data_IF_306108129255
#
_entry.id   IF_306108129255
#
_cell.length_a   1.000
_cell.length_b   1.000
_cell.length_c   1.000
_cell.angle_alpha   90.00
_cell.angle_beta   90.00
_cell.angle_gamma   90.00
#
_symmetry.space_group_name_H-M   'P 1'
#
loop_
_entity.id
_entity.type
_entity.pdbx_description
1 polymer ?
#
# COMPACT_ATOMS: atom_id res chain seq x y z
N UNK A 1 -23.12 10.60 89.03
CA UNK A 1 -22.93 10.58 87.43
C UNK A 1 -22.23 12.19 86.55
N UNK A 2 -21.83 12.52 87.33
CA UNK A 2 -21.05 14.15 87.22
C UNK A 2 -19.82 14.04 86.76
N UNK A 3 -19.09 12.69 86.64
CA UNK A 3 -17.42 12.87 86.51
C UNK A 3 -16.90 11.88 85.55
N UNK A 4 -18.23 11.37 84.38
CA UNK A 4 -18.20 10.39 82.59
C UNK A 4 -17.94 11.52 81.86
N UNK A 5 -18.59 12.84 81.98
CA UNK A 5 -19.04 13.87 80.58
C UNK A 5 -18.04 14.63 80.93
N UNK A 6 -16.87 14.57 81.77
CA UNK A 6 -15.74 15.69 81.58
C UNK A 6 -14.99 15.08 81.04
N UNK A 7 -14.50 13.28 80.73
CA UNK A 7 -13.79 12.82 80.42
C UNK A 7 -13.51 12.46 79.01
N UNK A 8 -14.66 12.49 78.54
CA UNK A 8 -15.14 12.14 77.22
C UNK A 8 -15.09 13.77 76.53
N UNK A 9 -15.64 14.74 76.61
CA UNK A 9 -15.22 16.24 76.16
C UNK A 9 -13.44 16.39 76.44
N UNK A 10 -12.40 15.80 77.31
CA UNK A 10 -11.30 16.47 77.01
C UNK A 10 -10.78 15.55 76.07
N UNK A 11 -11.29 13.78 76.02
CA UNK A 11 -10.52 12.77 74.69
C UNK A 11 -10.83 13.49 73.90
N UNK A 12 -12.22 14.09 73.05
CA UNK A 12 -12.72 14.15 72.11
C UNK A 12 -11.63 15.85 71.77
N UNK A 13 -11.23 16.85 72.80
CA UNK A 13 -10.13 17.84 72.74
C UNK A 13 -8.66 17.65 72.27
N UNK A 14 -8.61 15.92 72.87
CA UNK A 14 -7.36 15.65 72.54
C UNK A 14 -6.80 15.03 70.57
N UNK A 15 -8.61 14.46 70.62
CA UNK A 15 -8.15 14.03 69.65
C UNK A 15 -8.07 14.97 67.96
N UNK A 16 -8.18 16.04 67.93
CA UNK A 16 -8.39 17.14 66.92
C UNK A 16 -7.35 17.93 67.12
N UNK A 17 -6.27 17.80 68.27
CA UNK A 17 -4.95 18.39 67.70
C UNK A 17 -3.69 17.51 67.46
N UNK A 18 -4.45 16.64 66.52
CA UNK A 18 -3.19 15.68 65.92
C UNK A 18 -3.18 16.70 64.10
N UNK A 19 -1.76 17.74 64.32
CA UNK A 19 -2.18 18.16 62.80
C UNK A 19 -1.97 16.97 61.78
N UNK A 20 -2.30 17.49 60.63
CA UNK A 20 -2.33 16.32 59.84
C UNK A 20 -1.10 16.47 59.03
N UNK A 21 -0.08 15.67 58.69
CA UNK A 21 1.16 15.49 58.81
C UNK A 21 1.35 16.39 57.28
N UNK A 22 1.81 18.00 57.36
CA UNK A 22 1.83 18.19 55.87
C UNK A 22 1.98 17.69 55.02
N UNK A 23 1.43 17.56 53.95
CA UNK A 23 1.85 16.59 52.45
C UNK A 23 2.95 17.48 51.80
N UNK A 24 4.13 16.81 51.86
CA UNK A 24 5.58 17.40 51.91
C UNK A 24 5.70 17.90 50.73
N UNK A 25 6.15 19.42 50.15
CA UNK A 25 6.23 19.98 49.11
C UNK A 25 6.49 19.09 48.16
N UNK A 26 7.33 18.07 47.68
CA UNK A 26 7.71 17.25 47.27
C UNK A 26 6.49 16.28 46.63
N UNK A 27 5.56 15.58 47.41
CA UNK A 27 4.77 14.88 47.11
C UNK A 27 3.56 15.65 46.38
N UNK A 28 3.38 17.54 46.79
CA UNK A 28 2.37 18.17 45.69
C UNK A 28 2.88 19.09 44.54
N UNK A 29 4.44 18.78 44.72
CA UNK A 29 5.27 19.05 42.61
C UNK A 29 4.79 17.69 42.36
N UNK A 30 5.03 16.52 42.82
CA UNK A 30 4.93 15.32 41.86
C UNK A 30 3.37 14.91 41.47
N UNK A 31 2.35 15.23 41.87
CA UNK A 31 1.26 15.69 41.98
C UNK A 31 0.28 16.29 40.65
N UNK A 32 1.03 17.57 40.87
CA UNK A 32 1.11 18.74 39.95
C UNK A 32 1.65 18.42 38.84
N UNK A 33 2.68 18.20 38.71
CA UNK A 33 3.17 17.32 37.58
C UNK A 33 2.76 16.60 36.60
N UNK A 34 2.01 15.42 37.42
CA UNK A 34 1.47 14.28 37.05
C UNK A 34 -0.15 14.81 36.45
N UNK A 35 -0.95 15.98 37.14
CA UNK A 35 -1.62 16.20 36.48
C UNK A 35 -1.25 17.21 35.30
N UNK A 36 -0.35 18.06 34.73
CA UNK A 36 -0.07 18.79 33.91
C UNK A 36 -0.12 17.68 32.63
N UNK A 37 0.79 16.48 33.05
CA UNK A 37 1.20 15.56 32.07
C UNK A 37 -0.38 15.16 31.52
N UNK A 38 -1.51 15.00 32.30
CA UNK A 38 -2.31 13.96 32.13
C UNK A 38 -3.50 15.53 31.07
N UNK A 39 -3.59 16.87 31.78
CA UNK A 39 -3.54 17.82 30.64
C UNK A 39 -3.25 17.99 29.13
N UNK A 40 -1.46 17.45 29.21
CA UNK A 40 -0.72 17.52 27.87
C UNK A 40 -1.95 16.44 27.27
N UNK A 41 -1.30 15.12 27.44
CA UNK A 41 -1.85 14.11 26.73
C UNK A 41 -3.53 14.13 26.59
N UNK A 42 -4.28 14.87 27.65
CA UNK A 42 -5.32 14.92 26.67
C UNK A 42 -5.55 16.18 26.10
N UNK A 43 -5.05 17.05 25.95
CA UNK A 43 -4.59 17.99 24.62
C UNK A 43 -4.31 17.01 23.50
N UNK A 44 -2.98 16.16 23.35
CA UNK A 44 -2.88 15.51 22.19
C UNK A 44 -4.12 14.74 21.97
N UNK A 45 -4.68 13.89 22.77
CA UNK A 45 -5.90 13.53 22.64
C UNK A 45 -6.79 13.88 21.32
N UNK A 46 -7.09 15.32 22.50
CA UNK A 46 -8.32 16.03 21.52
C UNK A 46 -7.40 16.25 20.19
N UNK A 47 -6.47 16.72 20.02
CA UNK A 47 -5.67 16.93 18.22
C UNK A 47 -6.04 16.03 17.31
N UNK A 48 -6.01 14.98 17.91
CA UNK A 48 -6.05 13.43 16.80
C UNK A 48 -7.45 13.48 17.14
N UNK A 49 -8.13 13.77 18.25
CA UNK A 49 -9.61 13.48 18.05
C UNK A 49 -10.35 13.52 16.28
N UNK A 50 -9.99 14.16 16.04
CA UNK A 50 -11.12 13.94 14.68
C UNK A 50 -10.83 13.07 13.11
N UNK A 51 -9.19 13.02 13.90
CA UNK A 51 -8.64 11.69 12.58
C UNK A 51 -8.86 10.58 13.00
N UNK A 52 -8.58 10.33 14.82
CA UNK A 52 -9.21 9.03 15.00
C UNK A 52 -10.56 8.38 15.09
N UNK A 53 -12.00 9.73 15.29
CA UNK A 53 -13.29 9.73 15.03
C UNK A 53 -13.51 9.21 13.29
N UNK A 54 -12.77 10.06 12.46
CA UNK A 54 -12.87 9.61 10.61
C UNK A 54 -12.53 8.32 10.35
N UNK A 55 -11.60 7.70 11.05
CA UNK A 55 -10.87 6.67 11.10
C UNK A 55 -11.82 5.49 11.55
N UNK A 56 -12.22 5.65 12.34
CA UNK A 56 -13.24 4.35 13.56
C UNK A 56 -14.80 4.81 12.47
N UNK A 57 -14.92 5.85 11.97
CA UNK A 57 -16.45 5.92 11.52
C UNK A 57 -16.52 5.13 10.03
N UNK A 58 -15.02 5.93 9.65
CA UNK A 58 -15.79 5.34 7.58
C UNK A 58 -14.73 4.46 7.27
N UNK A 59 -13.46 4.06 8.07
CA UNK A 59 -12.55 3.10 7.24
C UNK A 59 -12.90 1.52 8.44
N UNK A 60 -12.45 1.74 10.09
CA UNK A 60 -12.51 0.45 10.81
C UNK A 60 -13.89 0.08 10.92
N UNK A 61 -15.20 0.85 11.08
CA UNK A 61 -16.34 0.89 11.22
C UNK A 61 -16.91 -0.06 9.97
N UNK A 62 -17.10 0.21 9.14
CA UNK A 62 -17.25 -0.42 8.11
C UNK A 62 -16.24 -1.49 7.44
N UNK A 63 -15.11 -1.74 7.89
CA UNK A 63 -14.85 -2.82 7.18
C UNK A 63 -15.03 -3.85 8.54
N UNK A 64 -15.53 -3.58 9.84
CA UNK A 64 -16.06 -4.68 10.69
C UNK A 64 -17.89 -4.92 10.26
N UNK A 65 -18.13 -4.14 9.83
CA UNK A 65 -19.41 -4.20 8.96
C UNK A 65 -19.36 -5.79 7.80
N UNK A 66 -18.27 -5.12 6.95
CA UNK A 66 -17.79 -6.12 6.07
C UNK A 66 -17.47 -7.59 6.35
N UNK A 67 -16.84 -7.78 7.46
CA UNK A 67 -16.62 -8.90 7.96
C UNK A 67 -17.72 -9.86 8.70
N UNK A 68 -18.74 -8.80 9.16
CA UNK A 68 -19.88 -9.66 9.46
C UNK A 68 -20.59 -10.33 8.20
N UNK A 69 -20.88 -8.84 6.75
CA UNK A 69 -21.23 -9.58 6.29
C UNK A 69 -20.54 -10.33 5.13
N UNK A 70 -19.45 -11.20 5.36
CA UNK A 70 -18.62 -11.80 4.63
C UNK A 70 -18.87 -13.77 5.34
N UNK A 71 -19.97 -13.54 6.61
CA UNK A 71 -20.51 -14.91 6.97
C UNK A 71 -22.13 -14.52 6.28
N UNK A 72 -22.09 -14.28 5.90
CA UNK A 72 -24.02 -13.96 5.33
C UNK A 72 -23.66 -13.95 3.95
N UNK A 73 -25.66 -14.60 3.61
CA UNK A 73 -25.37 -14.27 2.38
C UNK A 73 -26.60 -12.92 1.90
N UNK A 74 -26.00 -11.87 1.41
CA UNK A 74 -26.19 -10.68 1.29
C UNK A 74 -26.58 -10.31 0.35
N UNK A 75 -27.33 -9.68 -0.88
CA UNK A 75 -27.69 -9.71 -2.07
C UNK A 75 -27.78 -8.64 -2.41
N UNK A 76 -27.60 -7.59 -1.06
CA UNK A 76 -27.88 -6.01 -1.10
C UNK A 76 -29.33 -5.39 -0.51
N UNK A 77 -30.22 -5.97 -1.11
CA UNK A 77 -31.35 -5.58 -1.63
C UNK A 77 -32.30 -6.02 -0.56
N UNK A 78 -31.96 -7.03 0.09
CA UNK A 78 -32.97 -8.11 0.85
C UNK A 78 -31.87 -8.30 2.21
N UNK A 79 -32.71 -7.98 3.52
CA UNK A 79 -31.47 -8.45 4.79
C UNK A 79 -30.58 -9.71 4.68
N UNK A 80 -29.49 -9.68 5.33
CA UNK A 80 -28.72 -10.53 5.31
C UNK A 80 -29.06 -11.95 6.01
N UNK A 81 -28.48 -13.02 5.38
CA UNK A 81 -28.73 -14.07 6.25
C UNK A 81 -27.51 -14.48 6.18
N UNK A 82 -27.56 -15.46 8.15
CA UNK A 82 -26.01 -15.78 7.98
C UNK A 82 -26.11 -17.14 7.49
N UNK A 83 -25.06 -18.08 7.39
CA UNK A 83 -24.89 -18.74 6.43
C UNK A 83 -23.37 -19.32 7.03
N UNK A 84 -22.75 -18.71 8.34
CA UNK A 84 -21.61 -18.95 8.80
C UNK A 84 -20.01 -19.42 7.34
N UNK A 85 -19.73 -20.27 7.51
CA UNK A 85 -18.09 -20.43 6.84
C UNK A 85 -18.54 -20.73 5.00
N UNK A 86 -19.76 -20.75 4.77
CA UNK A 86 -19.94 -21.20 3.55
C UNK A 86 -19.84 -20.02 2.49
N UNK A 87 -19.70 -18.93 2.20
CA UNK A 87 -18.49 -17.96 1.29
C UNK A 87 -17.30 -18.49 1.29
N UNK A 88 -16.85 -18.85 2.05
CA UNK A 88 -15.01 -19.59 2.24
C UNK A 88 -15.32 -20.67 1.63
N UNK A 89 -15.44 -21.47 1.88
CA UNK A 89 -15.66 -22.91 1.42
C UNK A 89 -16.36 -23.09 -0.41
N UNK A 90 -17.27 -22.65 -0.53
CA UNK A 90 -17.31 -21.69 -2.12
C UNK A 90 -16.00 -21.59 -2.98
N UNK A 91 -15.25 -20.86 -1.78
CA UNK A 91 -14.17 -19.97 -2.88
C UNK A 91 -13.38 -21.25 -3.04
N UNK A 92 -12.66 -21.97 -2.34
CA UNK A 92 -12.46 -23.60 -2.33
C UNK A 92 -11.96 -24.28 -3.46
N UNK A 93 -13.25 -24.26 -3.92
CA UNK A 93 -13.87 -24.76 -5.13
C UNK A 93 -14.25 -24.04 -6.53
N UNK A 94 -14.11 -22.58 -5.78
CA UNK A 94 -14.62 -21.78 -7.28
C UNK A 94 -12.98 -21.54 -8.47
N UNK A 95 -13.09 -22.05 -9.58
CA UNK A 95 -12.14 -22.17 -10.76
C UNK A 95 -12.00 -20.61 -11.25
N UNK A 96 -13.23 -19.86 -11.11
CA UNK A 96 -12.75 -18.28 -11.21
C UNK A 96 -11.89 -17.45 -10.68
N UNK A 97 -12.35 -18.24 -9.07
CA UNK A 97 -11.36 -17.70 -7.97
C UNK A 97 -9.88 -17.89 -8.33
N UNK A 98 -9.97 -19.37 -8.53
CA UNK A 98 -8.39 -19.80 -8.83
C UNK A 98 -7.82 -19.16 -10.10
N UNK A 99 -8.20 -18.61 -11.10
CA UNK A 99 -7.81 -17.81 -12.16
C UNK A 99 -7.30 -16.23 -11.63
N UNK A 100 -8.60 -16.28 -11.58
CA UNK A 100 -8.21 -14.30 -11.14
C UNK A 100 -6.96 -14.25 -9.94
N UNK A 101 -6.90 -14.72 -9.41
CA UNK A 101 -5.60 -15.08 -7.92
C UNK A 101 -4.63 -15.19 -8.41
N UNK A 102 -4.69 -16.31 -9.58
CA UNK A 102 -3.44 -16.71 -10.51
C UNK A 102 -2.94 -15.46 -11.34
N UNK A 103 -4.14 -14.86 -12.05
CA UNK A 103 -3.06 -13.94 -12.97
C UNK A 103 -3.42 -12.59 -11.76
N UNK A 104 -3.37 -12.62 -11.12
CA UNK A 104 -3.37 -10.91 -10.03
C UNK A 104 -1.78 -11.39 -9.62
N UNK A 105 -1.49 -12.61 -9.19
CA UNK A 105 0.01 -12.95 -9.08
C UNK A 105 0.91 -12.81 -9.91
N UNK A 106 0.52 -13.77 -11.20
CA UNK A 106 1.92 -13.44 -12.33
C UNK A 106 1.72 -11.83 -12.51
N UNK A 107 1.00 -11.19 -12.60
CA UNK A 107 0.78 -9.71 -12.40
C UNK A 107 1.87 -9.19 -11.66
N UNK A 108 1.43 -9.40 -10.16
CA UNK A 108 2.66 -8.98 -8.92
C UNK A 108 3.47 -9.33 -9.07
N UNK A 109 3.68 -10.81 -9.52
CA UNK A 109 5.47 -11.01 -9.81
C UNK A 109 6.54 -10.49 -10.90
N UNK A 110 5.76 -10.03 -11.91
CA UNK A 110 6.32 -9.68 -13.12
C UNK A 110 6.51 -8.19 -13.17
N UNK A 111 5.56 -7.58 -12.50
CA UNK A 111 5.72 -5.76 -12.38
C UNK A 111 6.64 -5.48 -11.29
N UNK A 112 6.25 -5.71 -10.27
CA UNK A 112 7.24 -5.65 -8.67
C UNK A 112 8.83 -5.44 -9.13
N UNK A 113 9.49 -6.38 -9.65
CA UNK A 113 10.85 -6.93 -9.78
C UNK A 113 11.36 -5.35 -11.11
N UNK A 114 10.61 -5.49 -12.33
CA UNK A 114 10.73 -4.72 -13.34
C UNK A 114 10.55 -3.59 -12.62
N UNK A 115 9.33 -2.64 -12.07
CA UNK A 115 9.42 -1.52 -11.67
C UNK A 115 10.34 -1.01 -10.97
N UNK A 116 10.46 -2.15 -9.78
CA UNK A 116 11.84 -1.37 -8.86
C UNK A 116 13.33 -1.53 -10.36
N UNK A 117 13.27 -2.11 -10.47
CA UNK A 117 14.51 -2.15 -11.73
C UNK A 117 14.58 -1.11 -12.39
N UNK A 118 13.53 -0.79 -12.87
CA UNK A 118 12.92 0.33 -14.05
C UNK A 118 13.59 1.92 -13.02
N UNK A 119 12.44 1.79 -12.04
CA UNK A 119 12.80 2.94 -11.43
C UNK A 119 14.03 3.22 -10.35
N UNK A 120 15.15 2.03 -10.39
CA UNK A 120 16.43 2.35 -9.29
C UNK A 120 17.51 2.76 -11.10
N UNK A 121 17.11 2.61 -11.74
CA UNK A 121 18.19 2.64 -12.93
C UNK A 121 17.67 3.92 -13.73
N UNK A 122 16.06 4.41 -13.88
CA UNK A 122 15.85 6.09 -13.85
C UNK A 122 16.40 7.13 -12.91
N UNK A 123 16.30 6.44 -11.24
CA UNK A 123 16.86 7.68 -10.25
C UNK A 123 18.15 7.30 -10.41
N UNK A 124 18.91 6.31 -11.49
CA UNK A 124 20.53 6.59 -10.48
C UNK A 124 21.20 7.89 -12.07
N UNK A 125 19.97 7.15 -12.78
CA UNK A 125 20.18 8.26 -14.58
C UNK A 125 20.42 9.97 -14.01
N UNK A 126 19.55 9.84 -13.01
CA UNK A 126 19.01 11.10 -12.66
C UNK A 126 19.86 12.00 -11.65
N UNK A 127 20.12 10.85 -10.45
CA UNK A 127 21.27 11.18 -9.65
C UNK A 127 23.04 11.89 -10.10
N UNK A 128 23.02 12.07 -11.59
CA UNK A 128 23.93 12.22 -11.76
C UNK A 128 24.13 13.98 -11.99
N UNK A 129 24.96 14.91 -11.84
CA UNK A 129 24.80 15.84 -12.70
C UNK A 129 23.93 16.62 -14.05
N UNK A 130 23.00 16.46 -14.03
CA UNK A 130 22.26 16.12 -15.50
C UNK A 130 21.81 17.69 -15.43
N UNK A 131 22.33 18.06 -17.10
CA UNK A 131 21.78 19.36 -17.25
C UNK A 131 20.28 19.34 -17.75
N UNK A 132 19.90 19.79 -16.97
CA UNK A 132 17.78 20.08 -16.80
C UNK A 132 17.52 18.81 -16.37
N UNK A 133 18.58 18.07 -15.39
CA UNK A 133 17.71 17.31 -14.41
C UNK A 133 16.49 17.12 -13.64
N UNK A 134 16.01 19.24 -13.08
CA UNK A 134 14.41 18.85 -13.29
C UNK A 134 13.38 18.70 -14.40
N UNK A 135 13.78 18.78 -15.21
CA UNK A 135 12.98 18.92 -16.32
C UNK A 135 12.69 17.60 -16.46
N UNK A 136 13.67 16.20 -16.82
CA UNK A 136 13.48 15.08 -16.52
C UNK A 136 13.08 14.64 -15.53
N UNK A 137 13.38 15.22 -14.48
CA UNK A 137 12.73 15.14 -12.86
C UNK A 137 10.94 14.64 -12.88
N UNK A 138 10.65 15.82 -13.28
CA UNK A 138 9.33 16.43 -14.08
C UNK A 138 8.39 15.47 -14.92
N UNK A 139 8.97 15.00 -16.17
CA UNK A 139 8.90 13.89 -16.82
C UNK A 139 8.67 12.70 -16.69
N UNK A 140 9.53 12.32 -15.85
CA UNK A 140 9.05 10.61 -15.20
C UNK A 140 7.86 10.90 -14.32
N UNK A 141 7.39 12.00 -13.44
CA UNK A 141 6.72 12.17 -12.54
C UNK A 141 5.33 12.36 -13.10
N UNK A 142 5.13 13.09 -14.14
CA UNK A 142 4.25 13.58 -14.97
C UNK A 142 2.78 12.81 -15.25
N UNK A 143 3.13 11.17 -15.93
CA UNK A 143 2.47 10.15 -15.65
C UNK A 143 1.68 9.73 -14.42
N UNK A 144 2.44 9.98 -13.25
CA UNK A 144 1.96 9.48 -12.14
C UNK A 144 0.54 10.47 -11.38
N UNK A 145 0.79 11.60 -12.04
CA UNK A 145 -0.67 12.68 -11.28
C UNK A 145 -1.84 12.42 -12.60
N UNK A 146 -1.75 11.96 -14.15
CA UNK A 146 -2.36 11.33 -14.96
C UNK A 146 -3.74 10.37 -13.97
N UNK A 147 -4.83 10.67 -14.08
CA UNK A 147 -5.67 10.20 -13.76
C UNK A 147 -5.73 8.84 -14.23
N UNK A 148 -6.17 7.61 -13.28
CA UNK A 148 -6.14 5.88 -13.78
C UNK A 148 -7.16 6.18 -15.20
N UNK A 149 -8.46 6.58 -14.94
CA UNK A 149 -9.23 6.29 -16.18
C UNK A 149 -8.54 7.44 -17.68
N UNK A 150 -8.07 8.87 -16.98
CA UNK A 150 -7.45 8.99 -18.02
C UNK A 150 -6.25 8.41 -19.04
N UNK A 151 -5.51 7.95 -18.03
CA UNK A 151 -4.42 6.82 -18.61
C UNK A 151 -5.19 5.61 -19.45
N UNK A 152 -6.03 4.97 -19.03
CA UNK A 152 -6.81 3.60 -19.69
C UNK A 152 -6.99 4.32 -20.86
N UNK A 153 -7.91 5.46 -20.83
CA UNK A 153 -8.07 5.89 -22.51
C UNK A 153 -6.82 5.96 -23.59
N UNK A 154 -5.61 6.95 -23.12
CA UNK A 154 -4.95 7.12 -24.08
C UNK A 154 -3.88 5.53 -24.32
N UNK A 155 -3.66 4.92 -23.25
CA UNK A 155 -3.86 3.23 -23.74
C UNK A 155 -4.30 2.83 -24.45
N UNK A 156 -5.55 2.78 -24.27
CA UNK A 156 -6.91 2.36 -25.29
C UNK A 156 -6.43 2.81 -26.50
N UNK A 157 -5.89 4.23 -26.82
CA UNK A 157 -6.10 4.44 -27.99
C UNK A 157 -4.41 3.90 -28.81
N UNK A 158 -3.41 4.38 -27.91
CA UNK A 158 -2.25 3.58 -28.18
C UNK A 158 -1.94 2.66 -28.81
N UNK A 159 -2.81 1.68 -28.11
CA UNK A 159 -2.61 -0.23 -28.34
C UNK A 159 -3.65 -0.75 -28.90
N UNK A 160 -4.40 0.28 -29.90
CA UNK A 160 -5.22 -0.56 -30.80
C UNK A 160 -4.80 -1.16 -31.94
N UNK A 161 -5.40 -2.27 -31.74
CA UNK A 161 -4.53 -3.76 -32.72
C UNK A 161 -4.41 -2.98 -34.28
N UNK A 162 -5.36 -2.62 -34.58
CA UNK A 162 -5.47 -1.96 -36.18
C UNK A 162 -5.09 -0.37 -36.10
N UNK A 163 -5.44 0.39 -35.44
CA UNK A 163 -5.00 1.61 -35.70
C UNK A 163 -4.48 2.59 -34.67
N UNK A 164 -3.89 2.03 -33.79
CA UNK A 164 -2.70 1.79 -32.52
C UNK A 164 -1.66 2.60 -33.32
N UNK A 165 -1.24 3.48 -32.30
CA UNK A 165 -0.04 4.52 -32.87
C UNK A 165 1.41 3.38 -32.59
N UNK A 166 1.29 2.38 -31.36
CA UNK A 166 2.51 1.71 -31.31
C UNK A 166 2.30 0.86 -32.72
N UNK A 167 0.94 0.02 -33.19
CA UNK A 167 1.34 -1.06 -34.09
C UNK A 167 1.46 -0.03 -35.54
N UNK A 168 0.98 1.14 -35.51
CA UNK A 168 1.30 1.61 -36.80
C UNK A 168 2.82 1.88 -36.36
N UNK A 169 4.08 2.24 -35.71
CA UNK A 169 5.49 2.34 -35.46
C UNK A 169 5.70 1.40 -35.85
N UNK A 170 5.01 -0.09 -35.39
CA UNK A 170 6.14 -1.15 -35.38
C UNK A 170 5.86 -1.94 -37.04
N UNK A 171 4.55 -1.49 -37.86
CA UNK A 171 4.85 -2.01 -38.81
C UNK A 171 5.27 -0.65 -40.22
N UNK A 172 5.41 0.12 -39.51
CA UNK A 172 6.10 1.13 -40.61
C UNK A 172 7.66 0.87 -40.47
N UNK A 173 8.58 0.75 -39.06
CA UNK A 173 9.31 0.32 -38.74
C UNK A 173 10.28 -1.08 -38.93
N UNK A 174 9.30 -2.28 -39.07
CA UNK A 174 9.29 -3.57 -38.56
C UNK A 174 8.68 -4.57 -39.91
N UNK A 175 7.93 -3.99 -40.50
CA UNK A 175 6.83 -4.50 -41.24
C UNK A 175 7.73 -5.20 -42.47
N UNK A 176 8.54 -4.30 -43.00
CA UNK A 176 9.50 -4.50 -44.27
C UNK A 176 10.08 -6.12 -43.92
N UNK A 177 10.13 -6.30 -42.18
CA UNK A 177 10.77 -7.77 -42.15
C UNK A 177 9.66 -8.90 -42.10
N UNK A 178 8.20 -8.63 -42.27
CA UNK A 178 6.87 -9.71 -41.97
C UNK A 178 6.50 -9.16 -40.69
N UNK A 179 6.94 -8.42 -39.61
CA UNK A 179 6.39 -8.40 -38.26
C UNK A 179 5.15 -7.55 -37.97
N UNK A 180 4.30 -7.94 -37.88
CA UNK A 180 2.97 -7.02 -37.76
C UNK A 180 3.01 -6.74 -36.22
N UNK A 181 2.35 -5.69 -35.62
CA UNK A 181 2.03 -5.46 -34.13
C UNK A 181 0.74 -6.13 -33.80
N UNK A 182 1.45 -6.75 -32.63
CA UNK A 182 0.22 -7.75 -32.24
C UNK A 182 -1.55 -7.41 -31.77
N UNK A 183 -2.27 -7.16 -31.45
CA UNK A 183 -3.32 -7.26 -30.51
C UNK A 183 -3.55 -7.29 -29.37
N UNK A 184 -2.79 -6.14 -29.02
CA UNK A 184 -2.50 -5.67 -27.64
C UNK A 184 -3.11 -5.88 -26.28
N UNK A 185 -4.51 -5.59 -26.34
CA UNK A 185 -5.66 -5.89 -25.96
C UNK A 185 -6.56 -7.12 -25.81
N UNK A 186 -6.90 -7.97 -26.87
CA UNK A 186 -7.91 -8.72 -27.38
C UNK A 186 -6.82 -9.93 -27.30
N UNK A 187 -6.10 -9.82 -27.45
CA UNK A 187 -5.17 -11.45 -27.97
C UNK A 187 -4.59 -11.91 -26.03
N UNK A 188 -4.66 -12.94 -25.29
CA UNK A 188 -4.61 -13.31 -24.06
C UNK A 188 -3.19 -13.65 -23.74
N UNK A 189 -1.77 -13.51 -25.07
CA UNK A 189 -0.66 -13.42 -24.65
C UNK A 189 -0.15 -12.04 -24.66
N UNK A 190 -0.33 -11.11 -24.93
CA UNK A 190 -0.43 -9.34 -25.21
C UNK A 190 -0.93 -8.53 -24.11
N UNK A 191 -2.12 -9.13 -23.47
CA UNK A 191 -2.65 -8.82 -22.58
C UNK A 191 -2.00 -8.37 -21.10
N UNK A 192 -1.23 -9.58 -20.90
CA UNK A 192 -0.80 -9.48 -19.48
C UNK A 192 0.33 -8.20 -19.39
N UNK A 193 1.33 -8.42 -20.56
CA UNK A 193 2.79 -7.65 -20.95
C UNK A 193 2.07 -6.11 -21.41
N UNK A 194 0.88 -5.55 -21.39
CA UNK A 194 0.11 -4.48 -22.22
C UNK A 194 0.14 -3.91 -20.55
N UNK A 195 -0.16 -4.51 -19.62
CA UNK A 195 -1.01 -4.19 -18.14
C UNK A 195 0.15 -3.63 -17.25
N UNK A 196 1.18 -4.90 -17.48
CA UNK A 196 2.70 -4.33 -17.11
C UNK A 196 3.38 -3.50 -17.73
N UNK A 197 3.16 -3.19 -19.14
CA UNK A 197 4.16 -1.66 -19.67
C UNK A 197 3.22 -0.56 -19.28
N UNK A 198 1.81 -0.44 -19.03
CA UNK A 198 1.01 0.67 -18.86
C UNK A 198 1.31 0.83 -17.21
N UNK A 199 1.53 -0.16 -16.42
CA UNK A 199 1.67 0.55 -15.13
C UNK A 199 3.01 0.82 -14.74
N UNK A 200 4.40 0.24 -15.51
CA UNK A 200 5.98 0.84 -15.22
C UNK A 200 5.62 2.26 -15.78
N UNK A 201 4.61 3.09 -16.98
CA UNK A 201 4.54 4.05 -16.90
C UNK A 201 3.94 5.08 -16.05
N UNK A 202 3.45 4.57 -15.20
CA UNK A 202 3.04 5.04 -13.72
C UNK A 202 4.22 5.42 -12.69
N UNK A 203 5.34 4.84 -12.24
CA UNK A 203 6.73 4.23 -11.72
C UNK A 203 7.19 5.84 -11.10
N UNK A 204 7.02 7.10 -11.41
CA UNK A 204 7.26 8.05 -11.51
C UNK A 204 7.69 7.98 -9.61
N UNK A 205 6.66 8.44 -8.87
CA UNK A 205 6.86 8.42 -7.40
C UNK A 205 7.98 7.91 -7.05
N UNK A 206 7.72 6.40 -7.52
CA UNK A 206 8.83 5.70 -7.19
C UNK A 206 10.28 5.87 -7.13
N UNK A 207 10.40 6.42 -8.51
CA UNK A 207 11.58 7.22 -8.99
C UNK A 207 12.36 8.20 -8.28
N UNK A 208 11.00 9.02 -7.86
CA UNK A 208 10.98 10.47 -6.91
C UNK A 208 12.02 10.04 -5.57
N UNK A 209 11.28 9.05 -4.85
CA UNK A 209 11.67 8.67 -3.86
C UNK A 209 12.95 7.78 -3.96
N UNK A 210 13.40 6.75 -4.55
CA UNK A 210 14.86 6.19 -4.89
C UNK A 210 15.66 7.32 -4.99
N UNK A 211 15.86 7.93 -6.25
CA UNK A 211 16.50 9.30 -6.59
C UNK A 211 17.29 10.08 -4.91
N UNK A 212 16.31 10.57 -3.95
CA UNK A 212 15.98 10.82 -3.03
C UNK A 212 16.99 10.26 -2.15
N UNK A 213 16.84 8.73 -2.08
CA UNK A 213 17.78 7.82 -1.19
C UNK A 213 19.14 8.06 -1.80
N UNK A 214 19.13 7.97 -3.21
CA UNK A 214 20.28 8.17 -3.60
C UNK A 214 21.18 9.07 -3.63
N UNK A 215 20.66 10.45 -3.31
CA UNK A 215 21.34 12.06 -2.36
C UNK A 215 21.79 11.28 -1.22
N UNK A 216 21.12 10.71 -0.37
CA UNK A 216 21.42 10.44 1.20
C UNK A 216 22.62 9.69 1.16
N UNK A 217 23.21 9.00 0.42
CA UNK A 217 24.43 8.61 0.30
C UNK A 217 25.65 9.42 0.20
N UNK A 218 26.46 9.26 1.54
CA UNK A 218 27.52 9.79 1.59
C UNK A 218 28.49 9.85 0.81
N UNK A 219 28.93 11.11 0.19
CA UNK A 219 30.22 10.85 -1.23
C UNK A 219 31.87 10.56 -0.37
N UNK A 220 31.78 10.19 0.98
CA UNK A 220 33.13 9.81 1.70
C UNK A 220 32.96 8.22 1.50
N UNK A 221 31.66 8.10 1.68
CA UNK A 221 31.65 6.16 1.33
C UNK A 221 31.98 6.04 0.10
N UNK A 222 31.47 6.69 -0.94
CA UNK A 222 31.69 6.33 -2.33
C UNK A 222 32.90 6.99 -2.72
N UNK A 223 33.42 7.53 -2.16
CA UNK A 223 35.14 8.01 -2.62
C UNK A 223 35.93 6.58 -1.79
N UNK A 224 35.17 6.24 -0.27
CA UNK A 224 36.45 5.49 -0.21
C UNK A 224 36.70 3.51 -0.96
N UNK A 225 35.40 3.94 -1.42
CA UNK A 225 35.09 2.53 -2.20
C UNK A 225 35.81 2.82 -3.36
N UNK A 226 36.28 3.75 -3.88
CA UNK A 226 36.46 4.04 -5.42
C UNK A 226 38.12 3.98 -5.07
N UNK A 227 38.58 3.95 -4.10
CA UNK A 227 40.13 3.94 -3.53
C UNK A 227 40.48 2.66 -3.10
N UNK A 228 39.71 2.17 -2.59
CA UNK A 228 39.57 0.34 -2.56
C UNK A 228 39.67 -0.65 -3.90
N UNK A 229 39.85 0.45 -4.95
CA UNK A 229 39.18 -0.42 -6.64
C UNK A 229 37.90 -0.70 -6.90
N UNK A 230 36.84 -0.61 -6.19
CA UNK A 230 35.64 -0.95 -6.73
C UNK A 230 34.92 -0.09 -8.01
N UNK A 231 34.79 -0.59 -9.05
CA UNK A 231 34.20 0.13 -10.09
C UNK A 231 33.10 -0.04 -10.05
N UNK A 232 32.08 1.08 -11.05
CA UNK A 232 31.32 1.50 -10.80
C UNK A 232 29.61 0.54 -10.27
N UNK A 233 29.68 -0.66 -10.90
CA UNK A 233 29.25 -1.75 -10.59
C UNK A 233 29.20 -2.25 -9.48
N UNK A 234 30.47 -2.72 -9.13
CA UNK A 234 30.45 -3.68 -7.57
C UNK A 234 30.16 -2.35 -6.51
N UNK A 235 30.53 -0.51 -6.61
CA UNK A 235 30.51 0.03 -6.02
C UNK A 235 28.65 0.45 -5.69
N UNK A 236 27.95 0.41 -6.83
CA UNK A 236 26.29 0.61 -6.40
C UNK A 236 25.78 -1.07 -5.92
N UNK A 237 26.37 -2.15 -5.81
CA UNK A 237 25.52 -2.98 -5.74
C UNK A 237 26.46 -3.22 -4.35
N UNK A 238 27.21 -3.07 -3.96
CA UNK A 238 28.01 -3.27 -2.41
C UNK A 238 27.66 -2.67 -1.78
N UNK A 239 27.86 -1.32 -2.17
CA UNK A 239 27.91 0.01 -1.21
C UNK A 239 26.19 0.23 -1.30
N UNK A 240 25.86 0.98 -2.14
CA UNK A 240 24.74 1.78 -2.61
C UNK A 240 23.43 1.15 -1.91
N UNK A 241 23.34 -0.06 -3.00
CA UNK A 241 21.81 -0.68 -3.05
C UNK A 241 22.12 -1.52 -1.70
N UNK A 242 22.46 -1.32 -0.40
CA UNK A 242 22.84 -1.85 1.07
C UNK A 242 22.19 -0.78 1.64
N UNK A 243 22.75 0.75 1.61
CA UNK A 243 22.21 1.61 2.19
C UNK A 243 20.84 2.42 2.04
N UNK A 244 20.33 1.94 0.68
CA UNK A 244 19.31 2.35 0.53
C UNK A 244 18.01 1.12 0.83
N UNK A 245 18.53 0.24 1.10
CA UNK A 245 17.74 -1.02 1.36
C UNK A 245 16.57 -0.72 1.90
N UNK A 246 16.14 0.19 2.79
CA UNK A 246 14.90 0.32 4.05
C UNK A 246 14.21 0.95 2.98
N UNK A 247 14.64 2.05 1.99
CA UNK A 247 13.37 2.44 1.18
C UNK A 247 12.77 1.59 -0.12
N UNK A 248 14.40 1.14 -0.44
CA UNK A 248 13.74 -0.25 -1.40
C UNK A 248 12.66 -1.13 -0.79
N UNK A 249 12.82 -1.55 0.16
CA UNK A 249 11.54 -2.13 1.21
C UNK A 249 10.58 -1.83 0.98
N UNK A 250 10.08 -0.14 1.59
CA UNK A 250 9.24 0.69 1.66
C UNK A 250 8.48 0.88 0.14
N UNK A 251 8.89 0.79 -0.87
CA UNK A 251 8.65 0.89 -1.87
C UNK A 251 7.83 -0.06 -2.50
N UNK A 252 8.69 -1.50 -2.71
CA UNK A 252 8.47 -2.86 -2.86
C UNK A 252 7.21 -3.21 -1.99
N UNK A 253 7.04 -3.27 -1.02
CA UNK A 253 6.03 -3.28 0.01
C UNK A 253 5.04 -2.83 -0.45
N UNK A 254 4.86 -1.03 -0.35
CA UNK A 254 3.60 -0.41 -1.26
C UNK A 254 3.37 -1.09 -2.95
N UNK A 255 3.74 -1.14 -3.60
CA UNK A 255 3.65 -1.44 -4.84
C UNK A 255 3.55 -2.83 -5.11
N UNK A 256 3.65 -3.54 -3.84
CA UNK A 256 2.91 -4.84 -3.72
C UNK A 256 1.73 -4.83 -3.17
N UNK A 257 0.86 -3.99 -2.40
CA UNK A 257 0.15 -3.61 -1.96
C UNK A 257 -0.92 -3.52 -3.27
N UNK A 258 -0.17 -2.54 -3.96
CA UNK A 258 -1.21 -1.69 -4.90
C UNK A 258 -1.19 -2.60 -6.36
N UNK A 259 -0.41 -3.89 -6.64
CA UNK A 259 -0.38 -5.01 -7.80
C UNK A 259 -1.68 -5.80 -7.18
N UNK A 260 -1.43 -6.43 -5.83
CA UNK A 260 -2.96 -7.05 -5.70
C UNK A 260 -4.11 -6.62 -5.76
N UNK A 261 -4.35 -5.48 -5.52
CA UNK A 261 -5.34 -4.80 -5.74
C UNK A 261 -5.39 -3.62 -6.73
N UNK A 262 -5.26 -3.94 -8.42
CA UNK A 262 -5.24 -3.84 -9.43
C UNK A 262 -6.88 -4.01 -9.96
N UNK A 263 -7.07 -2.73 -10.38
CA UNK A 263 -8.39 -2.56 -10.68
C UNK A 263 -8.91 -1.44 -11.77
N UNK A 264 -8.39 -0.58 -11.60
CA UNK A 264 -9.35 0.42 -12.57
C UNK A 264 -8.43 0.49 -13.94
N UNK A 265 -7.27 0.40 -14.33
CA UNK A 265 -7.08 0.33 -15.95
C UNK A 265 -7.42 -1.05 -16.52
N UNK A 266 -7.34 -2.53 -16.24
CA UNK A 266 -7.54 -3.53 -16.48
C UNK A 266 -9.10 -3.47 -16.94
N UNK A 267 -9.73 -2.68 -16.27
CA UNK A 267 -11.71 -3.12 -15.71
C UNK A 267 -11.77 -1.94 -16.99
N UNK A 268 -11.39 -0.70 -17.17
CA UNK A 268 -11.50 0.03 -18.40
C UNK A 268 -11.47 -0.47 -19.31
N UNK A 269 -9.85 -1.22 -19.84
CA UNK A 269 -9.52 -1.39 -20.99
C UNK A 269 -10.31 -2.91 -21.30
N UNK A 270 -10.33 -3.71 -20.54
CA UNK A 270 -11.41 -5.14 -20.89
C UNK A 270 -13.02 -4.73 -21.26
N UNK A 271 -13.50 -4.04 -20.33
CA UNK A 271 -14.87 -3.18 -21.08
C UNK A 271 -14.52 -2.23 -22.47
N UNK A 272 -13.70 -1.85 -23.12
CA UNK A 272 -13.31 -1.50 -24.04
C UNK A 272 -12.64 -2.55 -25.31
N UNK A 273 -12.56 -3.34 -24.90
CA UNK A 273 -12.08 -4.66 -26.17
C UNK A 273 -13.39 -5.26 -26.36
N UNK A 274 -14.49 -5.19 -26.97
CA UNK A 274 -15.44 -6.51 -26.68
C UNK A 274 -15.03 -7.46 -27.69
N UNK A 275 -15.18 -8.86 -27.45
CA UNK A 275 -14.48 -9.98 -28.57
C UNK A 275 -12.87 -10.34 -28.05
N UNK A 276 -12.39 -10.05 -27.18
CA UNK A 276 -10.94 -10.22 -26.45
C UNK A 276 -11.25 -11.73 -25.89
N UNK A 277 -10.42 -12.39 -25.39
CA UNK A 277 -10.39 -12.90 -24.34
C UNK A 277 -10.76 -12.46 -22.87
N UNK A 278 -11.83 -12.75 -22.30
CA UNK A 278 -12.56 -12.19 -21.41
C UNK A 278 -11.35 -12.11 -20.16
N UNK A 279 -11.13 -13.37 -20.05
CA UNK A 279 -10.14 -13.68 -18.81
C UNK A 279 -8.62 -12.88 -18.73
N UNK A 280 -8.57 -12.59 -19.95
CA UNK A 280 -6.84 -11.86 -20.18
C UNK A 280 -6.25 -11.41 -19.07
N UNK A 281 -7.67 -9.94 -18.95
CA UNK A 281 -7.08 -9.22 -18.06
C UNK A 281 -8.21 -9.25 -16.67
N UNK A 282 -8.88 -10.33 -16.24
CA UNK A 282 -9.77 -10.11 -15.60
C UNK A 282 -8.67 -10.97 -14.23
N UNK A 283 -8.59 -9.54 -13.22
CA UNK A 283 -8.03 -9.84 -12.18
C UNK A 283 -8.90 -9.69 -10.73
N UNK A 284 -8.21 -10.27 -9.66
CA UNK A 284 -8.97 -10.61 -8.50
C UNK A 284 -10.23 -9.28 -8.00
N UNK A 285 -9.76 -8.37 -8.02
CA UNK A 285 -10.26 -7.17 -7.47
C UNK A 285 -11.57 -6.96 -8.20
N UNK A 286 -11.25 -6.78 -9.67
CA UNK A 286 -12.17 -6.91 -10.63
C UNK A 286 -13.31 -7.88 -10.39
N UNK A 287 -13.11 -9.36 -10.48
CA UNK A 287 -14.22 -10.73 -9.72
C UNK A 287 -14.68 -10.51 -8.33
N UNK A 288 -13.85 -9.62 -7.60
CA UNK A 288 -14.99 -9.22 -6.30
C UNK A 288 -15.67 -7.97 -6.86
N UNK A 289 -15.31 -7.23 -7.50
CA UNK A 289 -16.47 -5.94 -7.77
C UNK A 289 -17.56 -6.52 -8.82
N UNK A 290 -17.23 -7.64 -9.76
CA UNK A 290 -18.59 -8.26 -9.92
C UNK A 290 -19.65 -8.99 -9.53
N UNK A 291 -18.83 -9.43 -7.94
CA UNK A 291 -19.81 -10.28 -6.98
C UNK A 291 -20.48 -9.52 -6.55
N UNK A 292 -19.83 -8.46 -6.21
CA UNK A 292 -20.82 -7.26 -5.40
C UNK A 292 -21.88 -6.69 -5.51
N UNK A 293 -21.02 -6.26 -6.79
CA UNK A 293 -22.27 -4.52 -7.32
C UNK A 293 -22.68 -5.62 -8.79
N UNK A 294 -22.24 -6.24 -9.58
CA UNK A 294 -22.94 -6.69 -10.96
C UNK A 294 -23.89 -8.19 -10.42
N UNK A 295 -23.29 -8.70 -10.06
CA UNK A 295 -24.60 -10.08 -9.29
C UNK A 295 -25.00 -9.91 -8.04
N UNK A 296 -24.76 -9.26 -7.08
CA UNK A 296 -25.62 -8.88 -6.28
C UNK A 296 -25.71 -9.95 -5.27
N UNK A 297 -24.30 -10.08 -5.39
CA UNK A 297 -23.19 -10.93 -4.29
C UNK A 297 -22.69 -10.81 -3.03
N UNK A 298 -23.34 -9.58 -2.35
CA UNK A 298 -22.19 -8.31 -1.38
C UNK A 298 -21.70 -9.69 0.04
N UNK A 299 -22.20 -10.26 -0.21
CA UNK A 299 -21.90 -11.45 1.18
C UNK A 299 -20.51 -11.82 0.92
N UNK A 300 -20.44 -12.51 -0.52
CA UNK A 300 -19.44 -13.45 -1.32
C UNK A 300 -18.30 -12.41 -1.67
N UNK A 301 -18.51 -11.21 -2.08
CA UNK A 301 -17.74 -9.93 -2.34
C UNK A 301 -16.79 -9.67 -0.99
N UNK A 302 -17.65 -9.67 -0.08
CA UNK A 302 -17.16 -9.29 1.45
C UNK A 302 -16.12 -10.38 2.07
N UNK A 303 -16.70 -11.42 1.70
CA UNK A 303 -15.58 -12.87 1.89
C UNK A 303 -14.18 -12.71 0.84
N UNK A 304 -14.36 -11.91 -0.10
CA UNK A 304 -12.93 -12.37 -1.12
C UNK A 304 -12.17 -11.04 -0.92
N UNK A 305 -13.07 -9.75 0.14
CA UNK A 305 -12.06 -8.36 0.19
C UNK A 305 -11.52 -9.18 1.50
N UNK A 306 -11.47 -10.31 2.26
CA UNK A 306 -11.38 -10.32 3.68
C UNK A 306 -9.91 -11.34 3.15
N UNK A 307 -10.69 -12.18 2.17
CA UNK A 307 -9.16 -13.30 1.92
C UNK A 307 -8.09 -12.65 1.09
N UNK A 308 -8.45 -11.20 0.57
CA UNK A 308 -7.43 -10.47 -0.04
C UNK A 308 -6.64 -9.59 0.86
N UNK A 309 -7.27 -9.54 1.62
CA UNK A 309 -6.83 -8.68 3.26
C UNK A 309 -5.72 -9.42 3.74
N UNK A 310 -6.17 -10.72 3.87
CA UNK A 310 -5.17 -11.85 4.56
C UNK A 310 -4.24 -12.16 3.81
N UNK A 311 -4.21 -12.09 2.41
CA UNK A 311 -3.01 -12.51 1.57
C UNK A 311 -2.23 -11.23 1.51
N UNK A 312 -2.68 -10.14 1.40
CA UNK A 312 -1.87 -9.14 1.50
C UNK A 312 -1.26 -9.32 2.86
N UNK A 313 -1.47 -9.01 4.05
CA UNK A 313 -0.80 -8.74 5.35
C UNK A 313 -0.10 -10.22 5.34
N UNK A 314 -0.02 -11.41 4.41
CA UNK A 314 0.33 -12.69 4.87
C UNK A 314 2.06 -12.20 4.35
N UNK A 315 1.55 -12.03 3.07
CA UNK A 315 3.28 -11.36 1.95
C UNK A 315 3.72 -10.08 2.31
N UNK A 316 2.70 -9.23 3.15
CA UNK A 316 3.41 -8.46 3.85
C UNK A 316 4.70 -8.65 5.24
N UNK A 317 4.26 -9.31 5.82
CA UNK A 317 4.58 -9.94 6.93
C UNK A 317 5.99 -11.09 6.49
N UNK A 318 5.93 -11.74 5.43
CA UNK A 318 7.04 -12.42 4.95
C UNK A 318 8.09 -11.38 3.85
N UNK A 319 7.48 -10.49 3.73
CA UNK A 319 8.64 -9.73 3.42
C UNK A 319 9.46 -8.55 4.57
N UNK A 320 8.66 -8.11 5.58
CA UNK A 320 9.25 -7.91 6.51
C UNK A 320 10.45 -8.76 7.17
N UNK A 321 9.65 -10.30 7.42
CA UNK A 321 10.43 -11.49 7.52
C UNK A 321 11.83 -11.59 7.01
N UNK A 322 11.63 -11.48 5.62
CA UNK A 322 12.92 -11.72 5.18
C UNK A 322 13.77 -10.69 5.18
N UNK A 323 13.53 -9.14 4.96
CA UNK A 323 13.97 -8.06 5.14
C UNK A 323 15.06 -8.10 6.55
N UNK A 324 14.79 -8.69 7.46
CA UNK A 324 15.27 -8.71 8.18
C UNK A 324 16.81 -9.34 8.23
N UNK A 325 17.12 -9.62 7.27
CA UNK A 325 18.18 -10.54 6.43
C UNK A 325 18.76 -10.12 5.14
N UNK A 326 18.08 -8.78 4.66
CA UNK A 326 18.48 -8.16 3.65
C UNK A 326 18.59 -6.78 3.63
N UNK A 327 18.06 -5.91 4.93
CA UNK A 327 18.14 -4.54 5.07
C UNK A 327 18.88 -4.18 6.43
N UNK A 328 19.74 -3.40 5.68
CA UNK A 328 20.36 -2.58 6.99
C UNK A 328 20.02 -1.45 7.39
N UNK A 329 20.02 -1.35 8.70
CA UNK A 329 19.28 -0.14 9.45
C UNK A 329 20.77 0.68 9.39
N UNK A 330 20.65 2.01 9.44
CA UNK A 330 21.62 3.03 9.87
C UNK A 330 21.52 3.08 11.03
N UNK A 331 22.41 2.59 11.88
CA UNK A 331 22.59 3.17 13.67
C UNK A 331 22.94 3.94 13.78
#
# INVERSE_FOLDING_TARGET
MANALTADQQRRRHALDHPSKPISSRTLSLMSAHAAQLKRDAAGWLWISPWVIGFLAFLFGPMLVSLYYSFTDYPLLEPPIWIGLENYRRMLTDETFRSVLWRTTQFAIIFIPLATIFALAIAGLLNGKVKAGGFFQAAVFIPTLVPMAGSAMIWLWMLNGEYGLINMSINRLLGWAGISGPNWLSDSKWAMPSIVMISLWSIGQMVIVYLAALKEVPDEMLEAAALDGMGPIRRFLSVVLPLISPVILFNVVTLMIGALQIFAIPYILSAATPGGDPRAMYFYTMYMYDNGFRYGQMGYASAQAWVQLLITLGLTAILFIASKRLVHYRA
#
